data_IF_738471607274
#
_entry.id   IF_738471607274
#
_cell.length_a   1.000
_cell.length_b   1.000
_cell.length_c   1.000
_cell.angle_alpha   90.00
_cell.angle_beta   90.00
_cell.angle_gamma   90.00
#
_symmetry.space_group_name_H-M   'P 1'
#
loop_
_entity.id
_entity.type
_entity.pdbx_description
1 polymer ?
#
# COMPACT_ATOMS: atom_id res chain seq x y z
N UNK A 1 -30.89 15.96 -7.62
CA UNK A 1 -31.36 15.83 -6.09
C UNK A 1 -32.64 15.90 -6.15
N UNK A 2 -33.29 14.66 -5.27
CA UNK A 2 -35.36 14.32 -5.48
C UNK A 2 -35.13 13.50 -6.71
N UNK A 3 -34.20 12.52 -7.47
CA UNK A 3 -34.67 11.65 -8.30
C UNK A 3 -34.09 10.25 -8.30
N UNK A 4 -34.73 9.35 -8.61
CA UNK A 4 -34.24 8.13 -8.65
C UNK A 4 -33.04 8.48 -9.54
N UNK A 5 -31.70 7.81 -8.98
CA UNK A 5 -30.27 7.38 -10.11
C UNK A 5 -30.06 6.35 -9.84
N UNK A 6 -29.63 5.39 -10.83
CA UNK A 6 -29.64 4.23 -11.11
C UNK A 6 -27.91 4.14 -11.27
N UNK A 7 -26.96 3.36 -11.00
CA UNK A 7 -25.64 2.78 -11.07
C UNK A 7 -25.93 1.19 -11.33
N UNK A 8 -25.03 1.53 -12.64
CA UNK A 8 -25.17 -0.01 -13.63
C UNK A 8 -23.10 -0.34 -13.15
N UNK A 9 -22.92 -1.40 -12.64
CA UNK A 9 -21.59 -1.78 -13.00
C UNK A 9 -21.13 -3.06 -13.55
N UNK A 10 -20.64 -2.92 -14.46
CA UNK A 10 -20.07 -4.49 -15.44
C UNK A 10 -18.83 -4.96 -14.85
N UNK A 11 -18.77 -5.96 -14.54
CA UNK A 11 -18.10 -7.00 -13.85
C UNK A 11 -17.66 -7.98 -15.25
N UNK A 12 -16.51 -8.09 -15.60
CA UNK A 12 -15.90 -9.02 -16.60
C UNK A 12 -15.36 -9.53 -15.91
N UNK A 13 -15.11 -11.46 -15.37
CA UNK A 13 -14.16 -12.04 -15.31
C UNK A 13 -13.55 -12.91 -16.46
N UNK A 14 -12.50 -12.35 -16.88
CA UNK A 14 -11.80 -12.54 -18.07
C UNK A 14 -11.85 -14.54 -18.90
N UNK A 15 -11.74 -15.54 -17.43
CA UNK A 15 -11.60 -16.76 -17.71
C UNK A 15 -13.49 -17.07 -17.68
N UNK A 16 -14.56 -16.87 -16.84
CA UNK A 16 -16.32 -17.45 -16.44
C UNK A 16 -16.10 -18.35 -15.70
N UNK A 17 -14.56 -18.49 -14.92
CA UNK A 17 -14.46 -20.24 -14.34
C UNK A 17 -13.96 -19.83 -13.33
N UNK A 18 -15.15 -20.27 -11.79
CA UNK A 18 -13.72 -20.33 -10.88
C UNK A 18 -12.47 -21.13 -11.06
N UNK A 19 -11.58 -20.95 -10.62
CA UNK A 19 -10.44 -21.52 -11.05
C UNK A 19 -9.63 -21.16 -9.62
N UNK A 20 -8.82 -21.87 -8.77
CA UNK A 20 -8.22 -22.08 -7.50
C UNK A 20 -6.74 -22.11 -8.12
N UNK A 21 -6.40 -22.42 -9.26
CA UNK A 21 -5.16 -22.45 -9.62
C UNK A 21 -4.32 -21.11 -9.93
N UNK A 22 -3.28 -21.11 -8.98
CA UNK A 22 -2.50 -20.03 -8.88
C UNK A 22 -1.79 -19.94 -10.04
N UNK A 23 -1.23 -18.81 -10.59
CA UNK A 23 -0.94 -18.75 -12.00
C UNK A 23 -1.12 -19.12 -13.21
N UNK A 24 -2.59 -19.15 -13.02
CA UNK A 24 -3.12 -19.04 -14.88
C UNK A 24 -3.09 -17.89 -15.36
N UNK A 25 -2.18 -17.79 -16.84
CA UNK A 25 -2.94 -16.71 -17.44
C UNK A 25 -4.14 -16.77 -18.08
N UNK A 26 -4.73 -15.39 -17.90
CA UNK A 26 -5.85 -15.18 -18.33
C UNK A 26 -5.84 -14.37 -19.78
N UNK A 27 -7.10 -14.58 -20.52
CA UNK A 27 -6.89 -13.87 -21.73
C UNK A 27 -8.15 -12.84 -21.82
N UNK A 28 -7.48 -11.31 -22.11
CA UNK A 28 -8.72 -10.37 -21.93
C UNK A 28 -9.09 -9.86 -23.41
N UNK A 29 -9.71 -10.43 -23.97
CA UNK A 29 -9.54 -9.96 -25.44
C UNK A 29 -8.76 -10.67 -26.03
N UNK A 30 -7.70 -10.15 -26.82
CA UNK A 30 -6.50 -10.58 -27.11
C UNK A 30 -5.41 -10.72 -26.93
N UNK A 31 -5.48 -9.87 -25.10
CA UNK A 31 -4.53 -10.11 -24.07
C UNK A 31 -4.35 -11.11 -23.76
N UNK A 32 -3.31 -11.55 -22.84
CA UNK A 32 -2.97 -12.24 -21.71
C UNK A 32 -2.24 -11.47 -20.83
N UNK A 33 -2.89 -11.91 -19.69
CA UNK A 33 -2.49 -11.13 -18.36
C UNK A 33 -2.38 -12.40 -17.34
N UNK A 34 -1.13 -11.69 -16.53
CA UNK A 34 -0.63 -12.80 -15.28
C UNK A 34 -2.02 -12.56 -14.26
N UNK A 35 -3.00 -13.74 -14.25
CA UNK A 35 -3.55 -13.26 -12.80
C UNK A 35 -2.88 -13.62 -11.31
N UNK A 36 -3.23 -13.28 -10.04
CA UNK A 36 -2.89 -13.25 -8.96
C UNK A 36 -3.84 -14.74 -8.50
N UNK A 37 -5.07 -14.96 -8.76
CA UNK A 37 -5.87 -15.84 -8.11
C UNK A 37 -6.96 -15.20 -9.32
N UNK A 38 -8.08 -16.78 -9.64
CA UNK A 38 -8.92 -17.21 -11.18
C UNK A 38 -10.51 -16.25 -10.37
N UNK A 39 -10.14 -15.09 -9.48
CA UNK A 39 -11.19 -14.37 -9.33
C UNK A 39 -11.62 -13.40 -9.99
N UNK A 40 -12.90 -12.91 -10.30
CA UNK A 40 -12.82 -11.68 -10.74
C UNK A 40 -14.42 -10.68 -9.86
N UNK A 41 -14.36 -9.83 -9.84
CA UNK A 41 -15.52 -8.70 -9.13
C UNK A 41 -14.97 -7.88 -8.29
N UNK A 42 -15.96 -7.68 -7.22
CA UNK A 42 -16.11 -6.61 -6.54
C UNK A 42 -16.06 -7.09 -4.93
N UNK A 43 -14.71 -6.77 -4.51
CA UNK A 43 -14.60 -7.57 -3.12
C UNK A 43 -14.18 -6.60 -2.19
N UNK A 44 -14.33 -5.71 -2.18
CA UNK A 44 -14.05 -4.59 -1.46
C UNK A 44 -15.04 -3.48 -1.01
N UNK A 45 -14.74 -2.67 0.11
CA UNK A 45 -15.93 -1.65 0.03
C UNK A 45 -16.30 -0.79 -0.73
N UNK A 46 -17.57 -0.81 -1.24
CA UNK A 46 -17.99 0.68 -1.76
C UNK A 46 -19.12 1.45 -1.43
N UNK A 47 -18.11 2.80 -1.63
CA UNK A 47 -18.69 3.74 -1.03
C UNK A 47 -19.12 5.11 -2.40
N UNK A 48 -19.96 5.97 -2.03
CA UNK A 48 -20.49 7.09 -2.76
C UNK A 48 -20.22 8.27 -1.77
N UNK A 49 -19.25 8.72 -2.67
CA UNK A 49 -18.58 9.87 -2.13
C UNK A 49 -19.17 11.24 -2.58
N UNK A 50 -19.76 12.73 -1.50
CA UNK A 50 -20.66 13.73 -2.13
C UNK A 50 -19.57 14.61 -1.31
N UNK A 51 -18.66 15.24 -2.52
CA UNK A 51 -17.63 16.45 -1.71
C UNK A 51 -18.03 17.95 -2.54
N UNK A 52 -17.74 18.33 -2.22
CA UNK A 52 -17.55 20.26 -2.49
C UNK A 52 -16.51 20.44 -3.91
N UNK A 53 -16.19 21.40 -4.44
CA UNK A 53 -15.58 21.81 -6.19
C UNK A 53 -14.05 21.73 -4.95
N UNK A 54 -13.83 22.14 -4.45
CA UNK A 54 -12.98 22.12 -3.34
C UNK A 54 -12.48 20.76 -2.12
N UNK A 55 -11.90 19.90 -2.45
CA UNK A 55 -12.32 18.79 -1.57
C UNK A 55 -10.77 18.12 -1.75
N UNK A 56 -10.24 16.84 -0.52
CA UNK A 56 -8.94 16.77 -0.36
C UNK A 56 -9.01 15.18 -1.41
N UNK A 57 -8.45 15.04 -2.25
CA UNK A 57 -8.31 13.82 -2.88
C UNK A 57 -7.41 12.48 -2.36
N UNK A 58 -6.57 12.71 -1.80
CA UNK A 58 -4.89 12.12 -0.84
C UNK A 58 -4.76 12.46 0.09
N UNK A 59 -3.62 11.43 0.99
CA UNK A 59 -3.16 12.18 1.91
C UNK A 59 -2.11 10.90 2.45
N UNK A 60 -0.85 11.37 1.97
CA UNK A 60 0.29 10.37 2.17
C UNK A 60 0.89 10.98 3.35
N UNK A 61 1.06 10.15 4.27
CA UNK A 61 1.89 10.40 5.84
C UNK A 61 3.13 9.54 5.60
N UNK A 62 4.22 10.23 5.07
CA UNK A 62 5.81 9.89 5.04
C UNK A 62 6.63 9.83 6.27
N UNK A 63 6.21 8.34 6.91
CA UNK A 63 7.75 8.77 8.05
C UNK A 63 8.77 8.65 7.45
N UNK A 64 9.63 9.25 8.75
CA UNK A 64 10.94 10.23 8.39
C UNK A 64 12.30 9.21 8.98
N UNK A 65 13.24 8.73 8.81
CA UNK A 65 14.24 8.78 9.58
C UNK A 65 14.47 8.82 11.52
N UNK A 66 14.04 9.82 11.15
CA UNK A 66 13.46 10.71 12.80
C UNK A 66 11.74 9.52 12.97
N UNK A 67 12.04 8.41 13.78
CA UNK A 67 10.70 8.18 13.83
C UNK A 67 9.26 8.93 14.72
N UNK A 68 9.99 10.08 15.60
CA UNK A 68 8.79 11.56 15.98
C UNK A 68 8.65 12.10 14.92
N UNK A 69 8.71 11.90 13.22
CA UNK A 69 8.65 13.34 12.96
C UNK A 69 8.06 12.24 11.18
N UNK A 70 7.28 12.94 11.15
CA UNK A 70 6.21 13.18 9.64
C UNK A 70 6.13 13.70 8.36
N UNK A 71 6.34 13.55 7.33
CA UNK A 71 6.36 14.33 6.14
C UNK A 71 4.87 13.91 5.25
N UNK A 72 3.88 15.05 5.54
CA UNK A 72 2.39 14.80 5.22
C UNK A 72 2.32 15.97 3.62
N UNK A 73 2.00 14.80 2.53
CA UNK A 73 1.65 15.00 1.25
C UNK A 73 0.11 14.67 1.24
N UNK A 74 -0.39 16.22 0.96
CA UNK A 74 -2.05 16.78 0.72
C UNK A 74 -2.13 16.94 -0.50
N UNK A 75 -2.96 16.35 -1.43
CA UNK A 75 -3.54 16.08 -2.56
C UNK A 75 -4.59 17.42 -2.03
N UNK A 76 -4.95 18.18 -2.59
CA UNK A 76 -5.95 19.04 -2.41
C UNK A 76 -6.94 18.89 -4.44
N UNK A 77 -8.16 19.00 -4.31
CA UNK A 77 -8.82 18.99 -6.29
C UNK A 77 -9.44 20.38 -5.87
N UNK A 78 -9.53 21.43 -6.65
CA UNK A 78 -9.90 22.02 -7.30
C UNK A 78 -10.91 21.77 -8.30
N UNK A 79 -12.00 21.19 -8.68
CA UNK A 79 -12.74 21.47 -9.49
C UNK A 79 -13.85 22.94 -10.20
N UNK A 80 -13.09 23.71 -9.67
CA UNK A 80 -13.89 24.81 -10.00
C UNK A 80 -13.62 25.37 -11.28
N UNK A 81 -14.22 26.45 -12.00
CA UNK A 81 -13.63 27.11 -13.41
C UNK A 81 -11.97 27.42 -13.04
N UNK A 82 -11.99 28.59 -11.76
CA UNK A 82 -11.04 29.19 -11.98
C UNK A 82 -10.25 28.58 -10.31
N UNK A 83 -8.60 29.65 -10.42
CA UNK A 83 -7.60 29.43 -9.59
C UNK A 83 -7.88 29.55 -8.47
N UNK A 84 -8.12 29.43 -7.23
CA UNK A 84 -8.10 29.66 -5.80
C UNK A 84 -7.15 31.01 -4.73
N UNK A 85 -7.74 32.10 -4.50
CA UNK A 85 -7.00 32.46 -3.91
C UNK A 85 -6.29 31.23 -2.10
N UNK A 86 -5.55 31.93 -1.85
CA UNK A 86 -5.46 32.08 -0.30
C UNK A 86 -6.70 31.07 0.33
N UNK A 87 -6.30 29.71 0.62
CA UNK A 87 -7.56 28.70 1.27
C UNK A 87 -6.62 28.39 2.43
N UNK A 88 -7.12 27.89 3.45
CA UNK A 88 -6.67 28.03 5.08
C UNK A 88 -6.87 25.93 4.91
N UNK A 89 -5.44 25.34 5.45
CA UNK A 89 -5.87 23.93 5.40
C UNK A 89 -5.50 23.64 6.76
N UNK A 90 -6.42 23.08 7.50
CA UNK A 90 -6.22 22.79 8.66
C UNK A 90 -5.83 21.11 8.90
N UNK A 91 -4.45 20.93 9.75
CA UNK A 91 -3.65 19.79 10.21
C UNK A 91 -4.13 19.31 11.53
N UNK A 92 -4.75 17.82 11.77
CA UNK A 92 -4.96 17.83 13.40
C UNK A 92 -4.60 16.32 13.39
N UNK A 93 -3.68 15.93 14.20
CA UNK A 93 -3.41 14.77 15.40
C UNK A 93 -3.73 14.56 16.22
N UNK A 94 -4.35 13.16 16.58
CA UNK A 94 -5.30 12.55 17.77
C UNK A 94 -4.41 11.12 17.87
N UNK A 95 -4.29 10.61 19.17
CA UNK A 95 -4.63 9.46 18.96
C UNK A 95 -5.57 8.35 18.58
N UNK A 96 -5.18 7.30 18.12
CA UNK A 96 -6.66 6.87 17.04
C UNK A 96 -7.68 6.06 18.41
N UNK A 97 -8.74 6.58 18.43
CA UNK A 97 -9.77 5.99 19.14
C UNK A 97 -9.46 6.93 20.59
N UNK A 98 -9.14 7.79 20.17
CA UNK A 98 -8.62 8.72 21.60
C UNK A 98 -9.67 10.10 21.43
N UNK A 99 -9.22 11.25 22.26
CA UNK A 99 -9.22 12.62 22.15
C UNK A 99 -9.00 13.29 22.17
N UNK A 100 -7.67 13.23 22.88
CA UNK A 100 -6.51 14.12 22.73
C UNK A 100 -5.87 14.48 21.88
N UNK A 101 -6.14 15.67 21.46
CA UNK A 101 -5.34 16.00 20.41
C UNK A 101 -4.00 16.73 20.79
N UNK A 102 -2.93 16.31 20.00
CA UNK A 102 -1.63 16.13 20.00
C UNK A 102 -1.01 17.44 19.25
N UNK A 103 -1.78 17.43 18.39
CA UNK A 103 -1.27 18.24 16.69
C UNK A 103 -2.06 19.14 16.45
N UNK A 104 -2.22 20.15 16.42
CA UNK A 104 -3.39 21.12 15.25
C UNK A 104 -2.67 22.43 15.18
N UNK A 105 -2.56 22.52 13.89
CA UNK A 105 -1.45 23.73 13.38
C UNK A 105 -3.09 24.11 11.79
N UNK A 106 -3.13 25.60 11.51
CA UNK A 106 -3.93 26.20 10.46
C UNK A 106 -2.27 26.49 9.69
N UNK A 107 -3.03 26.42 8.15
CA UNK A 107 -1.80 26.46 6.94
C UNK A 107 -2.47 27.61 6.19
N UNK A 108 -1.67 28.41 5.63
CA UNK A 108 -2.58 29.04 4.58
C UNK A 108 -1.67 28.42 2.91
N UNK A 109 -2.48 28.16 2.33
CA UNK A 109 -2.15 27.38 1.22
C UNK A 109 -2.91 28.21 0.07
N UNK A 110 -1.47 28.82 -0.84
CA UNK A 110 -2.03 30.03 -1.32
C UNK A 110 -2.08 29.23 -3.13
N UNK A 111 -2.88 29.97 -3.83
CA UNK A 111 -2.73 29.47 -5.49
C UNK A 111 -3.22 27.74 -5.76
N UNK A 112 -4.23 27.72 -5.26
CA UNK A 112 -4.92 26.06 -5.81
C UNK A 112 -5.45 26.22 -7.20
N UNK A 113 -4.30 25.72 -7.89
CA UNK A 113 -4.71 25.64 -10.02
C UNK A 113 -5.94 25.15 -9.82
N UNK A 114 -6.72 25.15 -10.81
CA UNK A 114 -8.02 24.38 -11.15
C UNK A 114 -7.10 22.56 -11.69
N UNK A 115 -7.15 21.63 -10.83
CA UNK A 115 -6.69 20.22 -10.89
C UNK A 115 -6.54 20.04 -9.40
N UNK A 116 -5.79 19.14 -9.55
CA UNK A 116 -5.28 18.43 -8.23
C UNK A 116 -3.67 19.61 -8.21
N UNK A 117 -3.60 20.08 -6.78
CA UNK A 117 -2.64 20.48 -5.94
C UNK A 117 -2.07 19.90 -4.89
N UNK A 118 -0.66 19.53 -4.84
CA UNK A 118 -0.08 18.85 -3.75
C UNK A 118 0.66 19.81 -3.03
N UNK A 119 0.77 19.24 -1.30
CA UNK A 119 0.84 20.57 -0.71
C UNK A 119 1.44 19.40 0.29
N UNK A 120 2.34 20.12 0.58
CA UNK A 120 3.55 19.39 1.80
C UNK A 120 3.58 20.12 3.10
N UNK A 121 4.00 19.20 4.60
CA UNK A 121 3.89 19.77 5.53
C UNK A 121 4.48 18.77 6.69
N UNK A 122 5.88 19.37 7.58
CA UNK A 122 6.53 18.78 8.19
C UNK A 122 5.44 18.49 9.39
N UNK A 123 5.41 17.63 10.29
CA UNK A 123 5.24 17.36 11.37
C UNK A 123 6.16 16.51 12.38
N UNK A 124 6.59 17.47 13.77
CA UNK A 124 7.58 16.65 14.93
C UNK A 124 6.93 16.84 15.78
N UNK A 125 6.34 15.36 16.15
CA UNK A 125 5.72 15.14 17.73
C UNK A 125 6.48 14.15 18.87
N UNK A 126 7.50 15.20 19.25
CA UNK A 126 8.84 14.16 20.28
C UNK A 126 8.22 13.07 21.28
N UNK A 127 6.84 13.39 22.10
CA UNK A 127 5.81 13.08 22.60
C UNK A 127 5.09 11.76 22.19
N UNK A 128 5.08 11.46 20.85
CA UNK A 128 4.48 10.78 20.41
C UNK A 128 5.10 9.14 20.53
N UNK A 129 4.50 8.23 20.85
CA UNK A 129 4.54 6.65 21.06
C UNK A 129 4.22 5.90 19.81
N UNK A 130 5.66 5.21 19.70
CA UNK A 130 5.83 4.89 18.33
C UNK A 130 5.41 3.62 18.26
N UNK A 131 4.89 3.10 17.03
CA UNK A 131 4.34 2.09 16.85
C UNK A 131 5.62 1.00 16.40
N UNK A 132 5.09 -0.21 16.74
CA UNK A 132 6.20 -1.39 16.77
C UNK A 132 5.01 -2.77 17.00
N UNK A 133 5.67 -3.59 16.87
CA UNK A 133 5.25 -4.87 17.04
C UNK A 133 4.82 -5.22 18.16
N UNK A 134 5.28 -4.95 19.22
CA UNK A 134 4.86 -5.48 20.07
C UNK A 134 4.10 -4.30 21.43
N UNK A 135 3.98 -2.92 20.57
CA UNK A 135 3.34 -1.95 20.83
C UNK A 135 2.89 -1.27 19.65
N UNK A 136 1.91 -1.43 19.08
CA UNK A 136 1.37 -1.04 17.82
C UNK A 136 0.11 0.63 18.74
N UNK A 137 0.96 1.46 18.65
CA UNK A 137 0.42 3.05 18.68
C UNK A 137 0.28 3.36 17.31
N UNK A 138 -0.91 3.93 17.70
CA UNK A 138 -2.08 4.35 15.87
C UNK A 138 -2.25 5.61 16.42
N UNK A 139 -2.38 6.79 15.01
CA UNK A 139 -2.83 8.51 15.29
C UNK A 139 -3.93 8.34 14.19
N UNK A 140 -4.31 9.33 14.16
CA UNK A 140 -5.73 9.70 13.25
C UNK A 140 -4.90 11.02 13.06
N UNK A 141 -4.10 11.44 11.65
CA UNK A 141 -4.60 12.76 10.93
C UNK A 141 -5.69 12.93 10.16
N UNK A 142 -6.32 14.19 10.56
CA UNK A 142 -7.41 14.59 10.10
C UNK A 142 -7.01 15.48 9.40
N UNK A 143 -7.23 16.12 8.15
CA UNK A 143 -7.08 17.17 7.35
C UNK A 143 -7.92 18.00 6.50
N UNK A 144 -8.41 18.93 6.96
CA UNK A 144 -9.70 19.67 6.42
C UNK A 144 -9.55 21.21 6.31
N UNK A 145 -10.01 21.19 4.21
CA UNK A 145 -10.09 22.39 3.52
C UNK A 145 -11.55 23.07 3.23
N UNK A 146 -11.51 24.01 3.50
CA UNK A 146 -13.15 24.49 3.60
C UNK A 146 -14.18 23.67 3.86
N UNK A 147 -15.30 23.09 3.39
CA UNK A 147 -16.06 22.26 4.45
C UNK A 147 -16.00 20.89 3.84
N UNK A 148 -14.79 20.32 3.24
CA UNK A 148 -14.25 19.03 3.12
C UNK A 148 -13.01 18.39 4.65
N UNK A 149 -13.61 17.11 5.14
CA UNK A 149 -12.53 16.67 5.92
C UNK A 149 -12.03 15.38 5.18
N UNK A 150 -10.38 15.08 5.64
CA UNK A 150 -10.15 13.34 5.33
C UNK A 150 -9.83 13.19 6.42
N UNK A 151 -9.63 11.89 6.80
CA UNK A 151 -8.96 11.71 7.93
C UNK A 151 -8.25 10.08 7.44
N UNK A 152 -7.36 10.07 8.11
CA UNK A 152 -6.08 8.96 7.65
C UNK A 152 -5.30 8.34 8.78
N UNK A 153 -5.89 6.94 8.77
CA UNK A 153 -5.17 6.34 10.19
C UNK A 153 -3.89 5.80 9.81
N UNK A 154 -2.83 6.02 10.86
CA UNK A 154 -1.11 6.10 10.80
C UNK A 154 -0.36 5.65 12.26
N UNK A 155 0.85 5.29 11.96
CA UNK A 155 1.77 5.03 13.03
C UNK A 155 2.68 6.04 13.09
N UNK A 156 3.31 6.29 14.29
CA UNK A 156 5.18 6.83 13.96
C UNK A 156 6.23 5.79 13.98
N UNK A 157 7.24 5.72 13.50
CA UNK A 157 7.64 4.72 13.31
C UNK A 157 8.82 4.74 11.84
N UNK A 158 9.83 4.07 11.91
CA UNK A 158 11.19 3.80 11.31
C UNK A 158 11.22 2.66 10.82
N UNK A 159 11.39 1.94 9.75
CA UNK A 159 11.79 0.53 9.33
C UNK A 159 12.87 0.69 8.58
N UNK A 160 14.07 0.14 8.22
CA UNK A 160 15.55 0.34 7.40
C UNK A 160 16.29 -0.77 7.72
N UNK A 161 17.48 -0.92 6.53
CA UNK A 161 18.15 -1.82 6.74
C UNK A 161 19.70 -0.94 6.90
N UNK A 162 20.37 -1.68 8.11
CA UNK A 162 21.38 -0.70 8.04
C UNK A 162 22.46 -1.86 8.03
N UNK A 163 23.74 -1.48 7.28
CA UNK A 163 24.99 -2.62 7.26
C UNK A 163 25.92 -2.72 8.84
N UNK A 164 25.76 -3.33 9.59
CA UNK A 164 26.61 -3.88 10.33
C UNK A 164 27.91 -4.36 9.98
N UNK A 165 29.03 -3.87 9.72
CA UNK A 165 30.36 -4.54 9.81
C UNK A 165 30.47 -5.38 8.43
N UNK A 166 29.54 -5.14 7.27
CA UNK A 166 29.11 -5.89 6.21
C UNK A 166 28.08 -6.51 5.98
N UNK A 167 26.98 -6.96 7.23
CA UNK A 167 26.26 -7.36 7.45
C UNK A 167 24.88 -6.51 7.68
N UNK A 168 23.75 -7.34 6.49
CA UNK A 168 22.80 -5.88 6.12
C UNK A 168 21.69 -6.51 7.33
N UNK A 169 21.35 -5.93 8.21
CA UNK A 169 20.03 -6.24 9.23
C UNK A 169 19.10 -5.00 9.17
N UNK A 170 17.85 -5.82 9.87
CA UNK A 170 16.63 -4.77 9.76
C UNK A 170 16.61 -4.38 10.78
N UNK A 171 16.18 -3.22 11.29
CA UNK A 171 15.74 -2.12 12.18
C UNK A 171 14.63 -1.44 12.66
N UNK A 172 13.81 -2.12 13.93
CA UNK A 172 13.03 -1.04 13.87
C UNK A 172 12.84 -0.11 14.97
N UNK A 173 12.51 1.44 14.53
CA UNK A 173 12.23 2.59 15.44
C UNK A 173 14.22 2.57 16.09
N UNK A 174 15.32 2.11 15.00
CA UNK A 174 16.62 2.15 15.57
C UNK A 174 16.98 1.07 16.75
N UNK A 175 15.95 -0.12 16.68
CA UNK A 175 16.30 -1.16 17.33
C UNK A 175 16.11 -2.81 16.32
N UNK A 176 17.10 -3.37 16.74
CA UNK A 176 17.37 -4.79 15.28
C UNK A 176 16.24 -5.26 15.56
N UNK A 177 15.62 -5.96 14.52
CA UNK A 177 14.65 -7.19 14.37
C UNK A 177 14.96 -7.95 13.87
N UNK A 178 14.47 -9.31 14.30
CA UNK A 178 15.03 -10.56 13.22
C UNK A 178 13.27 -10.92 12.72
N UNK A 179 13.16 -11.01 11.56
CA UNK A 179 12.14 -11.07 10.92
C UNK A 179 11.52 -12.71 10.91
N UNK A 180 10.76 -13.22 11.78
CA UNK A 180 10.16 -14.57 11.75
C UNK A 180 9.04 -14.39 10.70
N UNK A 181 9.16 -14.79 9.18
CA UNK A 181 7.82 -14.78 8.73
C UNK A 181 7.56 -15.65 8.11
N UNK A 182 6.36 -15.91 7.70
CA UNK A 182 5.11 -16.91 6.72
C UNK A 182 4.56 -16.44 5.75
N UNK A 183 4.16 -17.03 4.91
CA UNK A 183 3.33 -16.45 3.48
C UNK A 183 1.97 -16.96 3.89
N UNK A 184 1.76 -15.83 3.30
CA UNK A 184 -0.22 -16.11 3.44
C UNK A 184 -0.89 -15.71 1.90
N UNK A 185 -1.18 -17.00 1.51
CA UNK A 185 -1.63 -16.95 -0.12
C UNK A 185 -2.86 -16.19 -0.49
N UNK A 186 -3.24 -15.62 0.85
CA UNK A 186 -4.81 -14.87 0.91
C UNK A 186 -6.29 -15.68 -0.16
N UNK A 187 -5.82 -17.25 0.84
CA UNK A 187 -7.20 -18.34 0.30
C UNK A 187 -7.76 -17.86 1.68
N UNK A 188 -9.09 -17.71 1.52
CA UNK A 188 -10.12 -17.50 2.91
C UNK A 188 -11.25 -18.56 2.62
N UNK A 189 -11.41 -19.46 4.10
CA UNK A 189 -12.22 -20.50 3.95
C UNK A 189 -13.42 -20.41 3.90
N UNK A 190 -14.07 -19.09 3.63
CA UNK A 190 -15.80 -18.84 3.29
C UNK A 190 -16.03 -18.79 2.19
N UNK A 191 -15.21 -18.00 1.04
CA UNK A 191 -15.62 -18.47 0.21
C UNK A 191 -14.08 -17.87 -0.88
N UNK A 192 -12.83 -18.21 -0.47
CA UNK A 192 -11.77 -18.55 -1.40
C UNK A 192 -10.66 -17.25 -1.51
N UNK A 193 -11.46 -16.01 -1.42
CA UNK A 193 -11.24 -14.75 -2.42
C UNK A 193 -11.08 -13.78 -0.78
N UNK A 194 -12.18 -13.38 -0.01
CA UNK A 194 -11.65 -12.22 0.62
C UNK A 194 -11.87 -12.48 2.17
N UNK A 195 -11.56 -11.90 3.15
CA UNK A 195 -11.87 -12.54 4.68
C UNK A 195 -13.07 -11.76 5.08
N UNK A 196 -14.08 -12.48 6.19
CA UNK A 196 -14.25 -10.98 6.80
C UNK A 196 -13.66 -10.67 7.88
N UNK A 197 -13.69 -9.56 8.83
CA UNK A 197 -13.41 -9.08 9.66
C UNK A 197 -12.80 -9.66 10.67
N UNK A 198 -13.86 -11.25 10.74
CA UNK A 198 -13.04 -12.00 12.05
C UNK A 198 -11.92 -12.77 11.16
N UNK A 199 -12.48 -13.01 10.14
CA UNK A 199 -11.14 -13.78 9.74
C UNK A 199 -9.67 -13.29 9.67
N UNK A 200 -9.64 -11.67 9.19
CA UNK A 200 -8.87 -11.12 8.84
C UNK A 200 -7.78 -10.87 10.25
N UNK A 201 -8.66 -10.48 11.13
CA UNK A 201 -8.25 -10.51 12.61
C UNK A 201 -7.52 -12.12 13.30
N UNK A 202 -8.08 -12.98 13.32
CA UNK A 202 -7.82 -14.11 13.34
C UNK A 202 -7.09 -14.47 12.64
N UNK A 203 -6.44 -14.38 11.50
CA UNK A 203 -5.21 -14.11 11.05
C UNK A 203 -4.11 -13.97 11.71
N UNK A 204 -4.11 -12.48 11.54
CA UNK A 204 -3.17 -11.58 12.78
C UNK A 204 -2.99 -12.22 13.75
N UNK A 205 -3.89 -12.40 14.66
CA UNK A 205 -3.59 -12.98 16.02
C UNK A 205 -2.89 -14.42 16.03
N UNK A 206 -3.43 -15.50 15.55
CA UNK A 206 -2.29 -16.43 15.02
C UNK A 206 -1.57 -16.56 14.78
N UNK A 207 -1.30 -15.62 13.46
CA UNK A 207 0.62 -15.62 13.19
C UNK A 207 1.33 -14.95 14.55
N UNK A 208 1.04 -14.08 15.67
CA UNK A 208 1.41 -13.70 16.50
C UNK A 208 1.44 -14.93 17.83
N UNK A 209 0.35 -15.52 17.92
CA UNK A 209 0.71 -16.61 18.89
C UNK A 209 1.57 -17.58 18.59
N UNK A 210 2.00 -17.55 17.08
CA UNK A 210 2.66 -19.08 16.61
C UNK A 210 4.06 -17.82 16.63
N UNK A 211 4.54 -16.96 17.18
CA UNK A 211 5.98 -15.99 17.78
C UNK A 211 6.34 -15.71 16.42
N UNK A 212 5.41 -15.62 14.89
CA UNK A 212 5.51 -14.88 13.79
C UNK A 212 5.65 -12.77 14.59
N UNK A 213 6.27 -12.17 13.75
CA UNK A 213 6.38 -10.91 13.46
C UNK A 213 5.80 -10.06 12.45
N UNK A 214 6.21 -10.66 11.18
CA UNK A 214 5.56 -10.83 9.94
C UNK A 214 5.06 -11.69 8.91
N UNK A 215 4.06 -11.24 7.80
CA UNK A 215 3.41 -11.95 7.16
C UNK A 215 3.62 -11.33 5.71
N UNK A 216 3.26 -12.46 4.66
CA UNK A 216 3.82 -12.26 3.18
C UNK A 216 2.26 -12.12 2.70
N UNK A 217 1.86 -11.51 2.13
CA UNK A 217 0.63 -11.42 1.01
C UNK A 217 1.61 -12.27 -0.75
N UNK A 218 1.61 -13.55 -0.61
CA UNK A 218 2.29 -14.01 -1.66
C UNK A 218 1.46 -14.31 -2.90
N UNK A 219 2.05 -13.57 -4.02
CA UNK A 219 1.72 -13.47 -5.09
C UNK A 219 -0.12 -12.65 -5.57
N UNK A 220 0.06 -12.18 -4.68
CA UNK A 220 -0.73 -11.51 -4.35
C UNK A 220 -1.24 -9.76 -3.99
N UNK A 221 -2.53 -8.98 -3.95
CA UNK A 221 -2.39 -7.68 -3.37
C UNK A 221 -2.87 -8.13 -2.01
N UNK A 222 -2.71 -7.93 -1.07
CA UNK A 222 -2.89 -7.82 0.39
C UNK A 222 -4.86 -7.32 0.36
N UNK A 223 -5.09 -7.59 1.60
CA UNK A 223 -6.47 -7.14 1.79
C UNK A 223 -6.88 -6.60 2.98
N UNK A 224 -7.05 -4.79 2.82
CA UNK A 224 -7.14 -3.69 3.31
C UNK A 224 -7.80 -4.36 4.93
N UNK A 225 -8.55 -4.66 5.05
CA UNK A 225 -9.00 -5.23 6.53
C UNK A 225 -7.63 -5.62 7.07
N UNK A 226 -7.23 -6.70 6.33
CA UNK A 226 -5.93 -7.68 7.15
C UNK A 226 -5.18 -6.47 7.58
N UNK A 227 -4.60 -5.87 6.64
CA UNK A 227 -3.21 -4.40 7.03
C UNK A 227 -4.27 -3.71 8.24
N UNK A 228 -5.44 -3.64 8.08
CA UNK A 228 -6.00 -2.81 9.34
C UNK A 228 -5.73 -3.61 10.80
N UNK A 229 -5.56 -4.81 10.70
CA UNK A 229 -5.76 -5.65 12.15
C UNK A 229 -4.27 -5.66 11.81
N UNK A 230 -3.10 -5.68 11.08
CA UNK A 230 -2.19 -5.72 11.39
C UNK A 230 -1.69 -4.51 12.24
N UNK A 231 -1.88 -3.31 11.74
CA UNK A 231 -1.25 -2.28 12.17
C UNK A 231 -2.18 -1.93 13.49
N UNK A 232 -3.36 -2.41 14.02
CA UNK A 232 -3.72 -2.44 15.18
C UNK A 232 -3.44 -3.47 16.49
N UNK A 233 -2.61 -5.14 15.48
CA UNK A 233 -2.26 -5.83 16.72
C UNK A 233 -0.81 -5.82 16.77
N UNK A 234 -0.08 -5.48 15.62
CA UNK A 234 1.06 -5.06 15.69
C UNK A 234 1.67 -6.28 15.09
N UNK A 235 1.40 -6.32 13.33
CA UNK A 235 2.01 -7.96 13.04
C UNK A 235 2.64 -7.01 11.65
N UNK A 236 4.32 -7.28 10.95
CA UNK A 236 4.27 -6.53 9.92
C UNK A 236 3.84 -7.55 9.21
N UNK A 237 3.80 -6.43 7.65
CA UNK A 237 3.58 -7.19 7.06
C UNK A 237 4.26 -6.79 5.18
N UNK A 238 5.01 -7.71 4.56
CA UNK A 238 5.00 -7.27 3.23
C UNK A 238 4.11 -8.09 2.10
N UNK A 239 4.16 -6.86 0.32
CA UNK A 239 3.41 -7.35 0.22
C UNK A 239 3.46 -7.36 -1.77
N UNK A 240 2.60 -8.06 -2.22
CA UNK A 240 2.86 -8.23 -3.91
C UNK A 240 1.95 -7.53 -5.04
N UNK A 241 2.78 -7.10 -6.11
CA UNK A 241 0.75 -5.96 -6.83
C UNK A 241 0.61 -8.12 -7.32
N UNK A 242 1.06 -8.77 -6.99
CA UNK A 242 0.65 -10.35 -8.04
C UNK A 242 1.37 -10.15 -9.18
N UNK A 243 0.80 -11.72 -9.82
CA UNK A 243 1.33 -11.90 -10.93
C UNK A 243 2.66 -12.07 -11.23
N UNK A 244 3.45 -13.02 -11.43
CA UNK A 244 4.58 -13.32 -11.50
C UNK A 244 4.74 -14.31 -12.53
N UNK A 245 5.64 -15.14 -13.03
CA UNK A 245 5.67 -16.22 -13.87
C UNK A 245 5.68 -16.14 -15.36
N UNK A 246 5.15 -14.83 -15.90
CA UNK A 246 5.47 -15.50 -17.39
C UNK A 246 6.59 -14.87 -18.10
N UNK A 247 6.57 -15.81 -18.90
CA UNK A 247 7.93 -16.15 -19.68
C UNK A 247 7.77 -14.88 -20.32
N UNK A 248 9.39 -13.96 -19.96
CA UNK A 248 9.81 -13.41 -20.49
C UNK A 248 10.38 -13.39 -21.59
N UNK A 249 10.12 -14.05 -22.34
CA UNK A 249 10.77 -14.50 -23.62
C UNK A 249 9.69 -14.49 -24.40
N UNK A 250 8.53 -14.02 -24.29
CA UNK A 250 7.61 -13.38 -25.39
C UNK A 250 7.28 -12.33 -25.24
N UNK A 251 7.44 -11.65 -24.32
CA UNK A 251 7.52 -9.92 -24.19
C UNK A 251 8.46 -9.47 -25.12
N UNK A 252 8.27 -8.98 -26.10
CA UNK A 252 9.65 -8.00 -26.53
C UNK A 252 8.81 -6.40 -26.78
N UNK A 253 9.82 -5.43 -25.95
CA UNK A 253 9.00 -4.09 -25.93
C UNK A 253 8.15 -3.72 -26.84
N UNK A 254 8.06 -4.20 -28.43
CA UNK A 254 7.08 -3.33 -28.90
C UNK A 254 6.24 -4.04 -29.88
N UNK A 255 5.77 -4.95 -29.31
CA UNK A 255 4.75 -6.03 -29.18
C UNK A 255 3.35 -5.74 -28.49
N UNK A 256 2.18 -5.38 -28.99
CA UNK A 256 1.13 -4.63 -28.24
C UNK A 256 0.76 -5.23 -27.25
N UNK A 257 0.78 -7.00 -27.03
CA UNK A 257 0.98 -7.68 -25.74
C UNK A 257 2.02 -7.51 -24.70
N UNK A 258 2.65 -6.83 -24.76
CA UNK A 258 3.82 -6.50 -24.10
C UNK A 258 3.51 -5.42 -23.50
N UNK A 259 3.56 -4.08 -24.24
CA UNK A 259 2.77 -2.91 -23.98
C UNK A 259 1.74 -3.01 -22.60
N UNK A 260 0.83 -4.03 -23.28
CA UNK A 260 -0.42 -3.77 -22.67
C UNK A 260 -0.58 -4.35 -20.99
N UNK A 261 0.75 -5.66 -21.48
CA UNK A 261 1.06 -5.96 -19.97
C UNK A 261 1.75 -4.84 -19.09
N UNK A 262 2.97 -4.54 -19.25
CA UNK A 262 3.69 -3.59 -18.41
C UNK A 262 2.70 -2.83 -17.94
N UNK A 263 1.30 -2.33 -18.84
CA UNK A 263 0.75 -1.18 -18.51
C UNK A 263 -0.25 -1.52 -17.34
N UNK A 264 -0.15 -2.91 -17.36
CA UNK A 264 -1.36 -3.90 -16.24
C UNK A 264 -1.01 -3.91 -15.09
N UNK A 265 0.79 -4.09 -15.56
CA UNK A 265 1.27 -4.75 -14.06
C UNK A 265 1.87 -2.97 -13.47
N UNK A 266 1.85 -1.84 -13.76
CA UNK A 266 2.10 -0.73 -14.12
C UNK A 266 0.92 -0.09 -12.77
N UNK A 267 0.04 -0.07 -13.14
CA UNK A 267 -1.48 0.13 -12.88
C UNK A 267 -1.82 -0.51 -11.39
N UNK A 268 -1.79 -1.82 -11.31
CA UNK A 268 -1.73 -2.56 -10.19
C UNK A 268 -0.84 -2.34 -9.19
N UNK A 269 0.52 -2.02 -9.70
CA UNK A 269 1.57 -1.55 -8.32
C UNK A 269 1.20 -0.19 -7.68
N UNK A 270 0.46 0.92 -9.02
CA UNK A 270 0.49 2.41 -8.21
C UNK A 270 -1.04 2.45 -7.84
N UNK A 271 -1.99 1.66 -7.95
CA UNK A 271 -2.82 1.57 -7.13
C UNK A 271 -2.99 0.77 -5.77
N UNK A 272 -1.93 0.06 -5.88
CA UNK A 272 -1.82 -0.86 -4.48
C UNK A 272 -0.45 0.20 -3.37
N UNK A 273 0.48 0.57 -3.91
CA UNK A 273 1.17 1.26 -3.38
C UNK A 273 0.50 2.38 -2.88
N UNK A 274 -0.63 3.02 -3.35
CA UNK A 274 -1.33 4.36 -2.90
C UNK A 274 -2.26 4.06 -2.31
N UNK A 275 -3.16 2.77 -2.45
CA UNK A 275 -3.94 1.88 -1.26
C UNK A 275 -3.22 1.76 0.10
N UNK A 276 -2.11 1.34 0.36
CA UNK A 276 -1.78 0.38 1.31
C UNK A 276 -0.38 1.33 2.02
N UNK A 277 -0.15 2.54 1.52
CA UNK A 277 1.16 3.34 1.62
C UNK A 277 1.31 3.93 3.10
N UNK A 278 -0.11 4.10 3.68
CA UNK A 278 -0.11 4.61 4.87
C UNK A 278 -0.20 3.67 6.23
N UNK A 279 -0.29 2.61 5.78
CA UNK A 279 -0.44 1.30 6.78
C UNK A 279 0.92 1.38 7.46
N UNK A 280 1.10 1.17 8.75
CA UNK A 280 2.38 1.45 9.39
C UNK A 280 3.11 -0.58 9.11
N UNK A 281 2.17 -0.95 9.56
CA UNK A 281 2.51 -2.44 9.20
C UNK A 281 2.93 -3.13 8.15
N UNK A 282 3.01 -2.32 6.69
CA UNK A 282 3.73 -2.43 5.72
C UNK A 282 4.69 -1.93 6.17
N UNK A 283 5.60 -2.82 5.40
CA UNK A 283 7.66 -2.02 5.40
C UNK A 283 8.48 -2.55 4.43
N UNK A 284 7.18 -3.19 3.02
CA UNK A 284 8.23 -3.99 2.29
C UNK A 284 7.16 -3.88 1.52
N UNK A 285 7.82 -3.81 -0.30
CA UNK A 285 7.23 -3.95 -1.49
C UNK A 285 8.00 -4.89 -2.38
N UNK A 286 7.70 -5.62 -2.65
CA UNK A 286 8.02 -7.01 -3.28
C UNK A 286 7.58 -6.73 -4.65
N UNK A 287 8.36 -6.66 -5.36
CA UNK A 287 7.89 -6.37 -7.24
C UNK A 287 7.17 -7.66 -8.17
N UNK A 288 8.32 -8.76 -7.69
CA UNK A 288 8.34 -10.11 -8.51
C UNK A 288 8.83 -11.14 -7.52
N UNK A 289 8.08 -12.10 -7.52
CA UNK A 289 8.31 -13.30 -7.00
C UNK A 289 9.03 -14.27 -8.03
N UNK A 290 9.59 -15.17 -7.82
CA UNK A 290 10.31 -16.15 -8.56
C UNK A 290 10.45 -16.42 -10.31
N UNK A 291 11.30 -14.99 -10.10
CA UNK A 291 11.39 -14.42 -11.66
C UNK A 291 12.80 -15.26 -12.00
N UNK A 292 12.40 -16.42 -13.64
CA UNK A 292 13.68 -16.88 -13.75
C UNK A 292 14.55 -16.02 -15.00
N UNK A 293 14.69 -15.17 -14.14
CA UNK A 293 15.35 -14.38 -15.17
C UNK A 293 16.08 -13.46 -14.49
N UNK A 294 17.29 -12.77 -15.09
CA UNK A 294 18.05 -11.11 -14.83
C UNK A 294 16.95 -10.25 -15.10
N UNK A 295 17.12 -9.08 -13.98
CA UNK A 295 15.82 -8.29 -13.81
C UNK A 295 16.40 -7.47 -15.10
N UNK A 296 15.14 -7.00 -15.63
CA UNK A 296 15.18 -6.26 -16.95
C UNK A 296 14.83 -4.51 -16.50
N UNK A 297 14.95 -3.91 -17.79
CA UNK A 297 15.22 -2.84 -17.73
C UNK A 297 13.25 -2.23 -17.24
N UNK A 298 12.48 -2.94 -17.30
CA UNK A 298 11.40 -2.83 -17.18
C UNK A 298 11.19 -3.02 -15.54
N UNK A 299 11.70 -3.69 -15.00
CA UNK A 299 12.10 -3.98 -13.36
C UNK A 299 12.63 -2.94 -12.47
N UNK A 300 13.78 -2.33 -13.26
CA UNK A 300 14.49 -1.45 -12.68
C UNK A 300 13.21 -0.02 -12.81
N UNK A 301 12.79 -0.17 -13.81
CA UNK A 301 11.73 1.40 -14.39
C UNK A 301 10.79 1.08 -13.25
N UNK A 302 9.72 0.15 -12.86
CA UNK A 302 9.01 -0.45 -12.01
C UNK A 302 9.19 -0.22 -10.65
N UNK A 303 11.09 -0.36 -10.21
CA UNK A 303 11.43 -0.14 -8.75
C UNK A 303 11.29 1.34 -8.73
N UNK A 304 12.38 2.48 -9.42
CA UNK A 304 12.22 3.49 -9.52
C UNK A 304 10.58 4.24 -9.56
N UNK A 305 9.78 3.64 -10.20
CA UNK A 305 8.26 4.19 -10.04
C UNK A 305 7.69 3.82 -8.55
N UNK A 306 8.16 2.36 -8.50
CA UNK A 306 7.25 2.45 -6.89
C UNK A 306 8.33 3.03 -5.67
N UNK A 307 9.69 3.78 -5.38
CA UNK A 307 10.15 4.50 -5.32
C UNK A 307 10.04 5.86 -4.77
N UNK A 308 9.26 6.50 -6.26
CA UNK A 308 8.40 7.45 -6.49
C UNK A 308 7.31 7.63 -5.65
N UNK A 309 6.53 7.28 -5.73
CA UNK A 309 5.26 6.97 -5.22
C UNK A 309 5.27 6.62 -3.77
N UNK A 310 6.56 5.96 -3.11
CA UNK A 310 6.68 5.87 -1.55
C UNK A 310 7.93 5.50 -1.35
N UNK A 311 8.93 6.58 -1.02
CA UNK A 311 9.74 6.52 -0.53
C UNK A 311 10.55 5.91 1.11
N UNK A 312 9.00 5.17 1.74
CA UNK A 312 9.61 5.00 2.88
C UNK A 312 9.25 3.25 3.13
N UNK A 313 9.29 2.97 2.38
CA UNK A 313 9.29 1.31 2.32
C UNK A 313 10.85 0.48 1.63
N UNK A 314 11.10 -0.20 1.96
CA UNK A 314 11.98 -1.47 0.88
C UNK A 314 11.40 -2.84 0.02
N UNK A 315 12.12 -1.86 -1.10
CA UNK A 315 11.76 -2.56 -2.29
C UNK A 315 12.72 -3.77 -2.94
N UNK A 316 12.25 -4.81 -2.27
CA UNK A 316 12.46 -5.72 -3.03
C UNK A 316 12.43 -6.70 -4.21
N UNK A 317 12.54 -7.41 -5.21
CA UNK A 317 12.83 -8.47 -5.62
C UNK A 317 13.26 -9.60 -5.87
N UNK A 318 12.14 -10.72 -5.20
CA UNK A 318 12.74 -12.21 -5.47
C UNK A 318 12.67 -12.82 -6.79
N UNK A 319 14.54 -13.14 -6.51
CA UNK A 319 14.52 -13.95 -7.80
C UNK A 319 14.37 -15.21 -7.39
N UNK A 320 14.55 -15.87 -7.91
CA UNK A 320 14.33 -17.62 -8.05
C UNK A 320 14.25 -18.21 -6.93
N UNK A 321 15.58 -17.98 -5.96
CA UNK A 321 16.19 -18.69 -4.85
C UNK A 321 15.59 -17.69 -3.71
N UNK A 322 14.51 -18.31 -2.94
CA UNK A 322 14.63 -17.55 -1.71
C UNK A 322 16.50 -17.78 -0.77
N UNK A 323 17.63 -16.75 -1.04
CA UNK A 323 18.17 -16.96 -0.59
C UNK A 323 18.29 -18.18 0.52
N UNK A 324 19.32 -19.03 0.66
CA UNK A 324 19.57 -19.86 2.27
C UNK A 324 20.44 -18.26 2.65
N UNK A 325 20.47 -18.70 4.39
CA UNK A 325 21.47 -17.70 5.25
C UNK A 325 22.70 -17.68 4.41
N UNK A 326 23.36 -18.64 3.68
CA UNK A 326 24.32 -18.90 3.08
C UNK A 326 24.39 -17.67 1.68
N UNK A 327 23.30 -17.31 1.19
CA UNK A 327 23.60 -16.41 -0.30
C UNK A 327 23.43 -15.00 -0.21
N UNK A 328 23.12 -14.64 1.11
CA UNK A 328 22.98 -13.60 1.56
C UNK A 328 24.05 -12.74 1.83
N UNK A 329 25.40 -13.54 1.76
CA UNK A 329 26.95 -13.81 2.42
C UNK A 329 27.78 -13.19 1.12
N UNK A 330 27.70 -13.11 -0.28
CA UNK A 330 28.33 -13.54 -1.49
C UNK A 330 27.79 -12.57 -2.05
N UNK A 331 27.72 -10.91 -2.51
CA UNK A 331 28.01 -10.38 -3.50
C UNK A 331 27.91 -8.81 -3.14
#
# INVERSE_FOLDING_TARGET
>A
PGQENVIAFRITDPNGNFNWKDSQVYTWGEYRTNPSHGFGGITGKVELVATDKLYIGDVFIKNQPDPHSIEVEVTACNETKNPMKAQKMLLTVKEHKGEKVLYRKEYSVENLVVGENKQTFHIHLPAAKLWSTDSPHLYDLSVSVGTDNYTQRFGFRWFEVKDIHGDKQFFLNGKRIVLRTAISWSFWPDNGITPSDELARRQVESAKKLGLNMLNFHRTIGHSNVLDYADELGLLYFEEPGGNQYPISHFNDNNKQSKFYFAYRNEKLVRMIKRDRNHPSLVIYNLHNERGAWPQVQDYAQMRMAHSLDPTRILTCLLYTSPSPRDISGS
#
